data_IF_342586383973
#
_entry.id   IF_342586383973
#
_cell.length_a   1.000
_cell.length_b   1.000
_cell.length_c   1.000
_cell.angle_alpha   90.00
_cell.angle_beta   90.00
_cell.angle_gamma   90.00
#
_symmetry.space_group_name_H-M   'P 1'
#
loop_
_entity.id
_entity.type
_entity.pdbx_description
1 polymer ?
#
# COMPACT_ATOMS: atom_id res chain seq x y z
N UNK A 1 21.52 24.79 8.03
CA UNK A 1 20.28 24.60 9.26
C UNK A 1 21.15 26.04 9.94
N UNK A 2 22.30 26.05 10.74
CA UNK A 2 22.44 26.58 11.61
C UNK A 2 22.90 28.55 11.69
N UNK A 3 22.33 28.76 10.01
CA UNK A 3 22.42 30.33 9.45
C UNK A 3 20.92 30.95 9.85
N UNK A 4 19.88 30.30 10.06
CA UNK A 4 18.50 30.61 10.09
C UNK A 4 17.63 30.29 11.39
N UNK A 5 18.63 29.51 11.98
CA UNK A 5 17.62 28.21 13.20
C UNK A 5 16.79 29.52 14.30
N UNK A 6 17.54 30.96 14.23
CA UNK A 6 16.60 31.55 15.28
C UNK A 6 14.89 32.46 14.59
N UNK A 7 15.31 31.94 13.54
CA UNK A 7 14.13 32.62 12.65
C UNK A 7 13.30 31.80 12.02
N UNK A 8 13.77 30.56 11.96
CA UNK A 8 12.97 29.25 11.09
C UNK A 8 13.27 28.04 12.23
N UNK A 9 12.56 26.95 12.10
CA UNK A 9 11.90 25.93 12.96
C UNK A 9 12.01 25.20 11.38
N UNK A 10 12.59 24.10 11.30
CA UNK A 10 13.03 22.80 9.88
C UNK A 10 12.63 21.29 10.63
N UNK A 11 11.21 20.92 10.28
CA UNK A 11 11.02 19.81 10.01
C UNK A 11 10.80 18.72 9.21
N UNK A 12 11.95 17.80 9.11
CA UNK A 12 12.32 16.25 8.33
C UNK A 12 11.43 15.74 8.22
N UNK A 13 10.66 15.41 7.20
CA UNK A 13 10.07 14.06 6.92
C UNK A 13 10.96 12.67 5.97
N UNK A 14 11.76 11.85 6.55
CA UNK A 14 12.09 11.23 6.03
C UNK A 14 11.65 9.45 6.31
N UNK A 15 11.54 8.27 5.46
CA UNK A 15 11.02 7.21 5.63
C UNK A 15 12.24 6.68 6.36
N UNK A 16 13.19 6.87 6.03
CA UNK A 16 14.92 6.31 6.47
C UNK A 16 15.54 6.58 7.05
N UNK A 17 16.06 6.50 8.24
CA UNK A 17 17.00 7.24 8.86
C UNK A 17 18.36 7.41 8.58
N UNK A 18 18.46 5.83 7.66
CA UNK A 18 19.77 5.60 7.02
C UNK A 18 20.89 5.94 6.36
N UNK A 19 19.79 6.64 5.06
CA UNK A 19 20.24 7.52 3.83
C UNK A 19 20.65 9.25 4.55
N UNK A 20 19.98 9.33 5.63
CA UNK A 20 20.27 10.72 5.98
C UNK A 20 21.76 10.89 6.54
N UNK A 21 22.46 12.05 6.03
CA UNK A 21 23.51 12.39 6.85
C UNK A 21 23.75 12.84 8.63
N UNK A 22 24.97 12.37 9.04
CA UNK A 22 24.86 12.38 10.17
C UNK A 22 25.02 13.82 10.48
N UNK A 23 25.41 14.71 9.81
CA UNK A 23 25.43 15.87 10.25
C UNK A 23 24.04 16.60 10.67
N UNK A 24 22.96 16.08 9.97
CA UNK A 24 21.56 16.57 9.89
C UNK A 24 21.42 15.63 11.38
N UNK A 25 21.49 14.16 11.71
CA UNK A 25 21.09 13.41 12.69
C UNK A 25 21.62 13.79 14.17
N UNK A 26 22.75 14.67 13.71
CA UNK A 26 23.00 15.02 15.22
C UNK A 26 22.31 16.52 15.77
N UNK A 27 22.17 16.73 14.93
CA UNK A 27 21.31 18.68 15.39
C UNK A 27 19.95 18.23 14.73
N UNK A 28 19.22 17.37 15.11
CA UNK A 28 17.55 17.27 14.98
C UNK A 28 16.74 15.86 15.89
N UNK A 29 15.79 16.65 16.42
CA UNK A 29 15.61 15.55 17.32
C UNK A 29 14.94 14.46 16.40
N UNK A 30 15.45 13.15 16.82
CA UNK A 30 14.73 12.37 15.61
C UNK A 30 13.20 11.19 16.40
N UNK A 31 12.37 11.69 16.06
CA UNK A 31 10.70 11.38 16.52
C UNK A 31 11.12 9.77 15.48
N UNK A 32 10.94 8.99 15.39
CA UNK A 32 10.72 7.79 14.99
C UNK A 32 9.40 7.44 14.75
N UNK A 33 8.28 7.36 13.90
CA UNK A 33 7.02 7.17 13.97
C UNK A 33 7.17 5.44 13.81
N UNK A 34 7.05 4.70 14.74
CA UNK A 34 7.22 3.20 14.25
C UNK A 34 5.34 3.05 13.74
N UNK A 35 5.45 1.95 12.54
CA UNK A 35 4.55 1.42 12.18
C UNK A 35 4.08 0.73 13.66
N UNK A 36 2.74 1.11 14.33
CA UNK A 36 2.60 0.31 15.30
C UNK A 36 2.78 -1.72 15.20
N UNK A 37 3.93 -1.85 15.82
CA UNK A 37 4.28 -3.74 15.70
C UNK A 37 3.48 -4.08 16.67
N UNK A 38 3.01 -5.11 16.14
CA UNK A 38 2.41 -6.46 17.48
C UNK A 38 2.77 -7.11 18.28
N UNK A 39 3.81 -6.64 18.88
CA UNK A 39 5.43 -7.30 19.60
C UNK A 39 5.39 -7.47 21.13
N UNK A 40 4.53 -6.37 21.84
CA UNK A 40 4.50 -5.76 23.17
C UNK A 40 3.44 -7.21 23.86
N UNK A 41 2.02 -7.35 23.42
CA UNK A 41 1.17 -8.47 23.91
C UNK A 41 1.73 -10.24 23.56
N UNK A 42 2.42 -10.51 22.58
CA UNK A 42 2.54 -11.80 22.09
C UNK A 42 3.36 -12.50 23.60
N UNK A 43 4.28 -12.28 24.25
CA UNK A 43 4.57 -13.01 25.08
C UNK A 43 3.84 -13.33 26.38
N UNK A 44 2.39 -12.96 26.58
CA UNK A 44 1.69 -13.10 27.48
C UNK A 44 0.67 -14.10 26.88
N UNK A 45 0.29 -13.98 25.65
CA UNK A 45 -0.78 -14.79 24.79
C UNK A 45 0.06 -16.00 24.67
N UNK A 46 1.75 -16.14 24.57
CA UNK A 46 2.25 -17.51 24.29
C UNK A 46 2.45 -18.25 25.54
N UNK A 47 2.94 -17.15 26.84
CA UNK A 47 2.79 -18.02 27.93
C UNK A 47 1.37 -18.38 28.68
N UNK A 48 0.26 -17.75 27.71
CA UNK A 48 -1.00 -18.02 28.61
C UNK A 48 -1.63 -19.53 27.86
N UNK A 49 -1.01 -19.30 26.67
CA UNK A 49 -1.69 -20.68 25.64
C UNK A 49 -0.92 -21.99 25.66
N UNK A 50 0.55 -21.78 26.02
CA UNK A 50 1.17 -22.91 26.84
C UNK A 50 0.97 -23.36 28.36
N UNK A 51 0.24 -22.55 29.09
CA UNK A 51 -0.42 -22.97 30.14
C UNK A 51 -1.76 -23.35 30.17
N UNK A 52 -2.55 -23.02 29.29
CA UNK A 52 -3.73 -23.41 29.50
C UNK A 52 -4.20 -24.52 28.17
N UNK A 53 -3.01 -24.53 27.33
CA UNK A 53 -3.58 -25.75 26.26
C UNK A 53 -4.42 -25.42 25.36
N UNK A 54 -4.68 -24.57 25.43
CA UNK A 54 -6.50 -23.80 24.48
C UNK A 54 -5.56 -22.91 22.90
N UNK A 55 -6.15 -23.35 22.13
CA UNK A 55 -5.45 -22.66 20.65
C UNK A 55 -6.19 -21.62 20.41
N UNK A 56 -5.84 -20.47 21.03
CA UNK A 56 -6.39 -19.19 20.72
C UNK A 56 -6.55 -18.58 18.90
N UNK A 57 -7.01 -18.31 18.36
CA UNK A 57 -7.09 -17.60 17.28
C UNK A 57 -6.60 -16.54 17.43
N UNK A 58 -5.60 -16.17 16.16
CA UNK A 58 -4.68 -15.80 16.12
C UNK A 58 -5.20 -14.15 16.44
N UNK A 59 -4.41 -13.25 17.39
CA UNK A 59 -4.60 -11.80 17.53
C UNK A 59 -3.89 -11.16 16.77
N UNK A 60 -4.62 -11.20 15.37
CA UNK A 60 -4.05 -10.04 14.14
C UNK A 60 -4.50 -8.23 14.68
N UNK A 61 -5.33 -8.32 15.73
CA UNK A 61 -6.61 -7.04 16.11
C UNK A 61 -6.12 -5.70 16.12
N UNK A 62 -4.69 -5.38 16.60
CA UNK A 62 -4.77 -4.36 17.22
C UNK A 62 -4.27 -2.91 16.06
N UNK A 63 -3.92 -3.02 15.40
CA UNK A 63 -3.20 -2.36 13.49
C UNK A 63 -4.93 -2.30 13.18
N UNK A 64 -4.97 -3.70 12.65
CA UNK A 64 -6.42 -3.70 11.49
C UNK A 64 -7.53 -2.91 12.17
N UNK A 65 -8.36 -3.09 12.74
CA UNK A 65 -8.88 -2.12 13.71
C UNK A 65 -8.49 -0.52 13.33
N UNK A 66 -7.52 -0.16 13.76
CA UNK A 66 -7.48 1.07 13.65
C UNK A 66 -7.91 1.93 12.30
N UNK A 67 -7.26 1.00 11.34
CA UNK A 67 -7.32 1.24 9.82
C UNK A 67 -8.67 1.27 9.69
N UNK A 68 -9.56 -0.17 10.41
CA UNK A 68 -11.11 -0.37 10.11
C UNK A 68 -11.67 1.35 9.99
N UNK A 69 -11.44 1.77 11.48
CA UNK A 69 -12.15 2.93 11.78
C UNK A 69 -12.02 3.92 11.20
N UNK A 70 -10.53 4.29 10.71
CA UNK A 70 -10.13 5.28 10.09
C UNK A 70 -11.32 5.30 8.72
N UNK A 71 -11.68 4.30 8.07
CA UNK A 71 -12.03 3.82 6.74
C UNK A 71 -13.81 4.06 6.57
N UNK A 72 -13.99 3.30 8.02
CA UNK A 72 -15.46 4.00 8.69
C UNK A 72 -15.83 5.45 8.87
N UNK A 73 -14.83 5.70 9.12
CA UNK A 73 -15.26 7.47 9.72
C UNK A 73 -14.96 8.07 8.37
N UNK A 74 -14.16 8.10 6.93
CA UNK A 74 -14.46 8.45 5.59
C UNK A 74 -15.49 7.75 5.08
N UNK A 75 -16.27 6.79 4.92
CA UNK A 75 -17.39 6.31 4.70
C UNK A 75 -18.65 6.89 5.63
N UNK A 76 -18.42 7.23 6.56
CA UNK A 76 -19.76 7.90 7.87
C UNK A 76 -19.65 9.55 6.71
N UNK A 77 -18.35 9.87 6.60
CA UNK A 77 -18.34 11.34 6.13
C UNK A 77 -19.07 11.56 4.62
N UNK A 78 -18.61 10.79 3.89
CA UNK A 78 -18.92 10.49 2.33
C UNK A 78 -20.12 9.82 1.92
N UNK A 79 -21.00 9.40 3.48
CA UNK A 79 -22.51 9.04 3.35
C UNK A 79 -22.87 7.57 2.99
N UNK A 80 -21.56 6.73 2.66
CA UNK A 80 -21.92 5.23 2.52
C UNK A 80 -21.98 4.23 3.52
N UNK A 81 -22.47 3.16 2.80
CA UNK A 81 -22.71 1.64 3.94
C UNK A 81 -21.36 1.02 3.40
N UNK A 82 -20.35 1.03 4.38
CA UNK A 82 -19.48 0.28 4.16
C UNK A 82 -19.50 -0.90 5.17
N UNK A 83 -19.31 -2.28 4.46
CA UNK A 83 -20.00 -3.50 5.24
C UNK A 83 -18.54 -3.80 5.93
N UNK A 84 -18.56 -4.41 7.33
CA UNK A 84 -17.52 -5.23 8.19
C UNK A 84 -16.48 -6.18 7.37
N UNK A 85 -16.91 -6.83 6.73
CA UNK A 85 -16.19 -8.01 5.98
C UNK A 85 -15.51 -7.42 5.31
N UNK A 86 -15.96 -6.76 4.40
CA UNK A 86 -15.18 -5.74 3.26
C UNK A 86 -14.24 -4.73 3.83
N UNK A 87 -14.43 -4.56 4.88
CA UNK A 87 -13.68 -3.39 5.36
C UNK A 87 -11.91 -4.04 5.80
N UNK A 88 -12.08 -5.38 6.34
CA UNK A 88 -11.17 -6.39 6.74
C UNK A 88 -10.25 -6.55 5.61
N UNK A 89 -11.32 -7.11 4.58
CA UNK A 89 -10.18 -7.69 3.51
C UNK A 89 -9.50 -6.52 3.04
N UNK A 90 -9.87 -5.25 3.06
CA UNK A 90 -8.94 -4.15 2.68
C UNK A 90 -8.26 -3.47 3.41
N UNK A 91 -7.77 -3.93 4.58
CA UNK A 91 -7.18 -3.97 5.81
C UNK A 91 -6.20 -4.79 5.02
N UNK A 92 -6.47 -6.34 5.36
CA UNK A 92 -5.47 -7.10 4.90
C UNK A 92 -4.61 -7.10 3.56
N UNK A 93 -5.23 -6.27 2.74
CA UNK A 93 -4.47 -5.93 0.90
C UNK A 93 -3.94 -4.75 1.22
N UNK A 94 -4.12 -4.08 2.41
CA UNK A 94 -3.30 -2.86 2.47
C UNK A 94 -2.01 -2.75 3.01
N UNK A 95 -1.00 -4.06 3.17
CA UNK A 95 -0.10 -4.50 3.75
C UNK A 95 0.57 -3.24 5.23
N UNK A 96 -0.78 -2.56 6.00
CA UNK A 96 -0.10 -1.72 6.61
C UNK A 96 0.15 -0.49 6.59
N UNK A 97 -0.32 0.01 5.36
CA UNK A 97 -0.44 0.98 4.64
C UNK A 97 -1.45 1.65 4.54
N UNK A 98 -1.32 2.86 5.12
CA UNK A 98 -2.87 3.64 5.56
C UNK A 98 -3.44 4.14 3.88
N UNK A 99 -2.41 4.99 3.48
CA UNK A 99 -2.38 5.28 2.10
C UNK A 99 -2.75 4.60 1.21
N UNK A 100 -2.61 3.37 1.16
CA UNK A 100 -2.87 2.28 0.28
C UNK A 100 -4.25 1.67 0.22
N UNK A 101 -4.78 1.68 1.78
CA UNK A 101 -5.84 1.58 2.11
C UNK A 101 -7.13 2.03 1.73
N UNK A 102 -6.57 3.50 1.93
CA UNK A 102 -7.62 4.82 1.08
C UNK A 102 -7.74 4.61 -0.15
N UNK A 103 -6.94 4.24 -0.67
CA UNK A 103 -6.60 4.46 -2.21
C UNK A 103 -7.78 3.34 -2.63
N UNK A 104 -7.15 2.35 -2.17
CA UNK A 104 -8.19 0.75 -2.77
C UNK A 104 -9.56 1.19 -2.40
N UNK A 105 -9.67 1.91 -1.17
CA UNK A 105 -10.99 1.62 -0.81
C UNK A 105 -11.94 3.08 -1.88
N UNK A 106 -11.19 4.01 -2.47
CA UNK A 106 -11.84 5.41 -3.36
C UNK A 106 -11.88 4.45 -4.82
N UNK A 107 -11.13 3.31 -5.48
CA UNK A 107 -10.77 2.86 -6.23
C UNK A 107 -12.02 1.79 -6.38
N UNK A 108 -12.66 1.00 -5.32
CA UNK A 108 -13.79 0.02 -5.01
C UNK A 108 -14.90 0.86 -5.06
N UNK A 109 -14.80 2.10 -4.83
CA UNK A 109 -16.51 3.18 -5.03
C UNK A 109 -16.65 3.23 -6.09
N UNK A 110 -15.29 3.57 -7.13
CA UNK A 110 -15.40 3.81 -8.49
C UNK A 110 -15.86 2.60 -9.32
N UNK A 111 -15.29 1.31 -8.74
CA UNK A 111 -15.83 0.50 -9.91
C UNK A 111 -17.25 -0.36 -9.89
N UNK A 112 -17.82 -0.12 -8.40
CA UNK A 112 -18.86 -0.74 -8.26
C UNK A 112 -19.11 -0.13 -6.79
N UNK A 113 -20.73 0.19 -6.79
CA UNK A 113 -21.50 1.19 -6.06
C UNK A 113 -22.84 0.50 -5.62
N UNK A 114 -23.69 -0.10 -4.67
CA UNK A 114 -23.15 -0.31 -3.82
C UNK A 114 -22.06 -1.66 -3.20
N UNK A 115 -21.40 -1.65 -1.94
CA UNK A 115 -20.83 -2.24 -1.56
C UNK A 115 -20.92 -3.94 -1.82
N UNK A 116 -20.15 -4.62 -1.69
CA UNK A 116 -20.67 -6.28 -1.39
C UNK A 116 -19.03 -6.94 -0.89
N UNK A 117 -20.02 -7.90 0.24
CA UNK A 117 -18.73 -8.51 1.15
C UNK A 117 -17.60 -9.00 0.11
N UNK A 118 -18.31 -10.19 -0.95
CA UNK A 118 -17.88 -10.64 -2.03
C UNK A 118 -16.99 -9.96 -3.05
N UNK A 119 -17.19 -8.39 -3.02
CA UNK A 119 -16.37 -7.65 -4.03
C UNK A 119 -14.89 -7.68 -4.46
N UNK A 120 -14.50 -8.18 -5.47
CA UNK A 120 -12.85 -8.22 -5.60
C UNK A 120 -12.35 -7.28 -5.42
N UNK A 121 -11.61 -6.88 -4.78
CA UNK A 121 -10.36 -5.67 -4.24
C UNK A 121 -9.24 -5.81 -5.17
N UNK A 122 -9.62 -4.34 -6.48
CA UNK A 122 -8.07 -4.85 -7.40
C UNK A 122 -7.24 -4.42 -6.86
N UNK A 123 -5.73 -4.77 -7.36
CA UNK A 123 -4.09 -4.80 -6.51
C UNK A 123 -4.01 -3.48 -7.78
N UNK A 124 -3.34 -2.25 -6.93
CA UNK A 124 -2.86 -1.32 -7.95
C UNK A 124 -2.34 -1.60 -9.05
N UNK A 125 -2.50 -0.71 -10.21
CA UNK A 125 -2.01 -1.00 -11.14
C UNK A 125 -0.30 -1.35 -11.72
N UNK A 126 0.40 -1.12 -10.93
CA UNK A 126 1.71 -1.28 -10.59
C UNK A 126 2.17 -2.13 -10.29
N UNK A 127 1.19 -2.84 -8.67
CA UNK A 127 1.66 -4.20 -8.90
C UNK A 127 1.06 -5.64 -9.62
N UNK A 128 -0.23 -5.03 -10.50
CA UNK A 128 -0.39 -6.34 -11.22
C UNK A 128 0.99 -6.18 -12.39
N UNK A 129 1.13 -4.87 -12.91
CA UNK A 129 2.41 -5.03 -13.96
C UNK A 129 3.30 -5.33 -13.23
N UNK A 130 3.71 -5.34 -12.39
CA UNK A 130 5.23 -6.65 -11.77
C UNK A 130 4.97 -7.74 -11.50
N UNK A 131 3.58 -8.03 -11.05
CA UNK A 131 3.47 -9.45 -10.95
C UNK A 131 3.22 -10.17 -12.41
N UNK A 132 3.01 -9.46 -13.42
CA UNK A 132 2.71 -9.60 -14.79
C UNK A 132 4.63 -9.78 -15.68
N UNK A 133 5.32 -8.56 -15.42
CA UNK A 133 6.41 -8.82 -15.37
C UNK A 133 7.66 -10.54 -14.88
N UNK A 134 6.93 -10.20 -13.63
CA UNK A 134 7.76 -11.36 -13.25
C UNK A 134 7.20 -12.96 -13.63
N UNK A 135 5.78 -12.87 -13.93
CA UNK A 135 5.38 -14.18 -14.42
C UNK A 135 5.75 -14.44 -15.58
N UNK A 136 6.06 -13.43 -16.34
CA UNK A 136 6.69 -13.52 -18.20
C UNK A 136 7.91 -14.07 -17.44
N UNK A 137 8.42 -13.31 -17.11
CA UNK A 137 10.25 -13.65 -16.58
C UNK A 137 10.44 -15.35 -16.12
N UNK A 138 9.54 -15.64 -15.98
CA UNK A 138 9.79 -17.46 -14.98
C UNK A 138 9.03 -17.86 -16.13
N UNK A 139 8.00 -17.41 -16.89
CA UNK A 139 7.93 -18.36 -18.40
C UNK A 139 9.02 -18.93 -19.40
N UNK A 140 9.65 -17.51 -19.61
CA UNK A 140 10.92 -17.36 -20.62
C UNK A 140 11.53 -16.82 -20.38
N UNK A 141 12.88 -17.43 -20.49
CA UNK A 141 14.31 -16.44 -20.34
C UNK A 141 15.18 -16.77 -21.37
N UNK A 142 14.72 -16.38 -22.77
CA UNK A 142 14.85 -15.95 -23.71
C UNK A 142 15.54 -14.35 -24.12
N UNK A 143 16.92 -14.42 -24.63
CA UNK A 143 17.06 -13.17 -24.93
C UNK A 143 15.69 -11.81 -25.75
N UNK A 144 15.25 -12.79 -26.27
CA UNK A 144 14.23 -11.98 -27.22
C UNK A 144 12.83 -11.40 -26.34
N UNK A 145 12.48 -11.96 -25.19
CA UNK A 145 11.77 -11.54 -24.20
C UNK A 145 12.40 -10.80 -22.91
N UNK A 146 13.44 -10.46 -23.03
CA UNK A 146 14.08 -9.43 -22.51
C UNK A 146 14.19 -8.16 -22.62
N UNK A 147 14.01 -8.01 -24.29
CA UNK A 147 13.87 -6.93 -24.89
C UNK A 147 12.23 -6.13 -24.61
N UNK A 148 11.40 -7.20 -24.90
CA UNK A 148 9.75 -6.39 -24.66
C UNK A 148 9.02 -5.70 -23.25
N UNK A 149 9.85 -6.22 -22.24
CA UNK A 149 9.55 -5.40 -20.51
C UNK A 149 10.26 -3.73 -21.16
N UNK A 150 11.39 -3.74 -21.64
CA UNK A 150 12.20 -2.50 -21.58
C UNK A 150 11.18 -1.81 -22.99
N UNK A 151 10.77 -2.34 -23.55
CA UNK A 151 9.99 -1.21 -24.86
C UNK A 151 8.90 -0.81 -24.11
N UNK A 152 8.02 -1.43 -23.45
CA UNK A 152 6.74 -0.90 -22.27
C UNK A 152 7.18 0.22 -21.53
N UNK A 153 8.24 0.31 -21.19
CA UNK A 153 8.67 1.22 -20.05
C UNK A 153 8.93 2.62 -21.14
N UNK A 154 9.06 2.47 -22.18
CA UNK A 154 9.14 3.64 -23.02
C UNK A 154 7.94 4.37 -23.45
N UNK A 155 6.83 4.01 -23.99
CA UNK A 155 5.48 4.10 -23.92
C UNK A 155 5.10 4.93 -22.69
N UNK A 156 4.84 4.84 -21.29
CA UNK A 156 5.07 5.36 -20.18
C UNK A 156 5.21 6.25 -20.09
N UNK A 157 6.56 6.78 -20.55
CA UNK A 157 7.52 8.18 -20.29
C UNK A 157 7.00 9.15 -21.62
N UNK A 158 6.27 9.01 -22.55
CA UNK A 158 5.81 9.58 -23.88
C UNK A 158 4.44 10.12 -22.99
N UNK A 159 3.56 9.79 -22.34
CA UNK A 159 2.43 9.81 -21.90
C UNK A 159 2.27 11.31 -20.98
N UNK A 160 3.50 11.93 -21.09
CA UNK A 160 3.06 13.32 -20.20
C UNK A 160 1.79 14.12 -20.84
N UNK A 161 0.67 14.15 -21.42
CA UNK A 161 -0.27 15.09 -21.55
C UNK A 161 -1.33 15.07 -21.48
N UNK A 162 -2.03 16.06 -20.93
CA UNK A 162 -3.38 16.21 -20.24
C UNK A 162 -4.34 15.95 -21.28
N UNK A 163 -5.36 15.08 -20.70
CA UNK A 163 -6.93 14.62 -20.73
C UNK A 163 -7.43 13.36 -20.26
N UNK A 164 -8.25 13.55 -18.89
CA UNK A 164 -9.43 12.46 -18.29
C UNK A 164 -10.11 12.04 -19.99
N UNK A 165 -10.29 10.75 -19.82
CA UNK A 165 -11.65 9.93 -20.28
C UNK A 165 -11.38 8.30 -20.13
N UNK A 166 -12.59 7.72 -19.58
CA UNK A 166 -12.60 6.62 -19.33
C UNK A 166 -12.29 5.82 -20.71
N UNK A 167 -11.89 4.33 -21.15
CA UNK A 167 -12.49 3.54 -21.82
C UNK A 167 -11.16 2.77 -22.03
N UNK A 168 -11.24 1.79 -21.81
CA UNK A 168 -10.70 0.06 -22.47
C UNK A 168 -9.06 0.02 -22.82
N UNK A 169 -8.37 -0.01 -21.84
CA UNK A 169 -7.05 -0.29 -22.74
C UNK A 169 -6.94 -2.14 -23.21
N UNK A 170 -7.67 -1.85 -24.43
CA UNK A 170 -7.19 -3.11 -25.38
C UNK A 170 -5.91 -3.21 -25.83
N UNK A 171 -5.26 -3.97 -25.36
CA UNK A 171 -3.81 -3.77 -25.67
C UNK A 171 -3.92 -5.10 -26.92
N UNK A 172 -3.74 -3.80 -28.23
CA UNK A 172 -3.36 -4.40 -29.74
C UNK A 172 -2.05 -4.75 -29.97
N UNK A 173 -1.69 -5.86 -29.47
CA UNK A 173 -0.48 -6.44 -30.17
C UNK A 173 -0.19 -6.55 -31.25
N UNK A 174 0.47 -5.44 -32.10
CA UNK A 174 0.87 -5.40 -33.65
C UNK A 174 2.05 -6.26 -33.64
N UNK A 175 1.83 -7.73 -33.94
CA UNK A 175 2.69 -8.22 -34.36
C UNK A 175 3.56 -7.93 -35.78
N UNK A 176 5.13 -7.34 -35.92
CA UNK A 176 5.98 -6.87 -36.81
C UNK A 176 6.80 -7.98 -36.69
N UNK A 177 7.35 -8.18 -37.64
CA UNK A 177 8.28 -9.48 -38.65
C UNK A 177 9.70 -8.58 -37.86
#
# INVERSE_FOLDING_TARGET
>A
MEKYSASCRLILCSNSSSKVTEAVRSRCLNVRINAPMEEETWWIGNAISTALAIRLPQEKALFEERIVSVLEFIAKKEGLQFPQGFAARIVEKSNRNLRRAVLTFESCRVQRYPFTNNQTIPPMDWEQYVSEIASDIMKEQSPKRYFLPLEVDMEFKTTGDSTLREGNCKVKRTLGF
#
